data_IF_814088692936
#
_entry.id   IF_814088692936
#
_cell.length_a   1.000
_cell.length_b   1.000
_cell.length_c   1.000
_cell.angle_alpha   90.00
_cell.angle_beta   90.00
_cell.angle_gamma   90.00
#
_symmetry.space_group_name_H-M   'P 1'
#
loop_
_entity.id
_entity.type
_entity.pdbx_description
1 polymer ?
#
# COMPACT_ATOMS: atom_id res chain seq x y z
N UNK A 1 -22.68 7.49 47.13
CA UNK A 1 -22.14 8.38 47.78
C UNK A 1 -21.23 9.22 46.50
N UNK A 2 -21.99 10.63 46.97
CA UNK A 2 -22.02 11.60 46.06
C UNK A 2 -20.64 12.63 45.82
N UNK A 3 -20.24 13.71 45.14
CA UNK A 3 -19.46 14.83 44.99
C UNK A 3 -18.41 14.34 44.33
N UNK A 4 -18.47 14.81 42.91
CA UNK A 4 -18.10 16.74 42.43
C UNK A 4 -17.15 17.30 41.51
N UNK A 5 -16.85 17.71 40.71
CA UNK A 5 -16.34 18.58 40.18
C UNK A 5 -15.32 19.73 40.65
N UNK A 6 -14.23 19.80 39.99
CA UNK A 6 -13.64 21.39 40.31
C UNK A 6 -12.96 21.83 39.11
N UNK A 7 -13.20 23.13 38.51
CA UNK A 7 -12.97 23.66 37.22
C UNK A 7 -11.61 24.19 37.60
N UNK A 8 -11.17 25.08 36.66
CA UNK A 8 -10.90 26.50 35.89
C UNK A 8 -9.23 26.93 36.15
N UNK A 9 -8.83 27.04 34.84
CA UNK A 9 -8.02 28.55 34.72
C UNK A 9 -7.15 28.89 35.44
N UNK A 10 -5.88 29.16 34.88
CA UNK A 10 -5.43 30.79 34.81
C UNK A 10 -4.21 30.48 33.89
N UNK A 11 -3.85 31.68 33.26
CA UNK A 11 -2.81 31.93 32.15
C UNK A 11 -1.76 33.10 32.96
N UNK A 12 -0.99 33.46 32.58
CA UNK A 12 -0.15 34.60 32.44
C UNK A 12 1.53 34.98 33.24
N UNK A 13 2.13 35.29 32.23
CA UNK A 13 3.36 36.33 32.22
C UNK A 13 3.78 36.93 33.30
N UNK A 14 5.35 36.84 33.85
CA UNK A 14 5.82 37.90 34.02
C UNK A 14 7.67 37.83 33.24
N UNK A 15 8.01 38.75 32.62
CA UNK A 15 9.59 38.71 32.42
C UNK A 15 10.41 39.66 33.31
N UNK A 16 11.80 39.54 32.86
CA UNK A 16 12.39 40.39 33.38
C UNK A 16 14.10 40.47 33.89
N UNK A 17 15.20 40.81 33.83
CA UNK A 17 16.35 41.74 33.76
C UNK A 17 17.17 40.67 34.35
N UNK A 18 18.29 41.02 34.11
CA UNK A 18 19.44 42.09 33.55
C UNK A 18 21.06 41.23 33.31
N UNK A 19 21.56 42.01 32.17
CA UNK A 19 22.47 43.44 31.97
C UNK A 19 23.89 43.49 32.19
N UNK A 20 24.80 43.64 31.58
CA UNK A 20 25.86 44.32 31.59
C UNK A 20 27.17 43.39 31.59
N UNK A 21 28.45 43.53 30.76
CA UNK A 21 29.24 44.81 30.22
C UNK A 21 30.22 44.25 29.77
N UNK A 22 31.16 44.96 28.55
CA UNK A 22 32.50 45.24 28.50
C UNK A 22 32.76 45.09 26.94
N UNK A 23 33.33 46.48 26.66
CA UNK A 23 33.62 46.61 25.01
C UNK A 23 35.03 47.19 25.45
N UNK A 24 36.03 47.11 23.91
CA UNK A 24 37.12 48.02 23.47
C UNK A 24 38.47 46.93 23.35
N UNK A 25 39.04 47.11 22.30
CA UNK A 25 39.50 48.13 21.62
C UNK A 25 40.39 48.23 20.05
N UNK A 26 40.23 48.54 19.14
CA UNK A 26 41.22 48.88 18.47
C UNK A 26 42.24 47.91 17.76
N UNK A 27 42.64 47.56 15.89
CA UNK A 27 44.03 47.46 15.68
C UNK A 27 43.43 46.86 14.10
N UNK A 28 43.94 47.98 13.41
CA UNK A 28 43.97 48.03 11.83
C UNK A 28 45.09 47.72 11.56
N UNK A 29 45.39 46.72 10.43
CA UNK A 29 46.58 46.81 9.76
C UNK A 29 46.60 46.03 8.78
N UNK A 30 47.40 46.35 7.13
CA UNK A 30 46.98 45.89 6.40
C UNK A 30 48.28 45.70 5.80
N UNK A 31 48.32 44.60 4.21
CA UNK A 31 49.55 44.52 3.49
C UNK A 31 49.82 43.35 3.54
N UNK A 32 49.87 42.10 2.67
CA UNK A 32 51.15 42.05 1.61
C UNK A 32 50.58 40.50 0.42
N UNK A 33 50.20 41.07 -0.04
CA UNK A 33 50.66 40.65 -1.32
C UNK A 33 51.26 39.43 -1.84
N UNK A 34 51.03 38.30 -2.32
CA UNK A 34 51.85 37.51 -2.90
C UNK A 34 51.14 36.22 -3.71
N UNK A 35 51.59 37.15 -4.99
CA UNK A 35 51.58 36.48 -6.47
C UNK A 35 52.35 35.16 -6.58
N UNK A 36 51.72 33.71 -6.94
CA UNK A 36 52.62 32.95 -8.02
C UNK A 36 51.57 31.56 -7.82
N UNK A 37 51.16 31.64 -9.47
CA UNK A 37 51.18 30.45 -9.81
C UNK A 37 50.63 28.80 -9.25
N UNK A 38 49.99 28.37 -9.84
CA UNK A 38 50.33 27.24 -10.54
C UNK A 38 48.44 26.78 -10.96
N UNK A 39 47.71 26.69 -12.24
CA UNK A 39 46.77 26.27 -12.80
C UNK A 39 46.81 24.91 -12.36
N UNK A 40 45.59 24.10 -12.03
CA UNK A 40 45.14 22.80 -12.29
C UNK A 40 43.30 22.78 -12.07
N UNK A 41 43.05 22.72 -13.48
CA UNK A 41 41.47 22.95 -13.87
C UNK A 41 41.07 21.83 -13.42
N UNK A 42 40.45 21.76 -12.37
CA UNK A 42 39.54 20.55 -12.26
C UNK A 42 38.25 20.28 -11.59
N UNK A 43 37.11 19.58 -12.66
CA UNK A 43 35.55 20.10 -12.84
C UNK A 43 35.10 19.92 -11.37
N UNK A 44 35.16 20.82 -10.89
CA UNK A 44 33.74 20.70 -10.29
C UNK A 44 32.11 20.19 -10.75
N UNK A 45 31.41 19.39 -11.21
CA UNK A 45 30.39 18.69 -11.09
C UNK A 45 29.47 18.94 -10.44
N UNK A 46 28.97 19.82 -10.08
CA UNK A 46 28.00 20.26 -8.61
C UNK A 46 26.79 19.25 -9.26
N UNK A 47 26.75 18.42 -7.95
CA UNK A 47 25.68 17.17 -7.94
C UNK A 47 24.05 18.00 -8.02
N UNK A 48 23.59 18.14 -8.70
CA UNK A 48 22.12 18.28 -9.02
C UNK A 48 21.01 17.52 -8.22
N UNK A 49 20.69 17.81 -6.95
CA UNK A 49 19.19 17.22 -6.59
C UNK A 49 18.40 16.69 -7.53
N UNK A 50 17.57 16.06 -8.12
CA UNK A 50 17.15 15.41 -9.41
C UNK A 50 15.92 15.38 -8.25
N UNK A 51 14.70 16.17 -8.46
CA UNK A 51 13.14 16.09 -7.98
C UNK A 51 12.87 16.62 -9.69
N UNK A 52 12.16 15.51 -9.74
CA UNK A 52 11.44 15.46 -10.93
C UNK A 52 10.86 16.82 -11.44
N UNK A 53 11.17 17.11 -12.11
CA UNK A 53 10.29 18.85 -13.05
C UNK A 53 10.07 18.16 -13.60
N UNK A 54 8.25 17.51 -14.02
CA UNK A 54 7.37 17.49 -14.99
C UNK A 54 7.20 18.72 -15.78
N UNK A 55 7.62 18.78 -17.26
CA UNK A 55 7.35 20.01 -18.15
C UNK A 55 5.97 20.02 -18.16
N UNK A 56 4.82 21.27 -18.00
CA UNK A 56 3.89 22.08 -18.45
C UNK A 56 3.62 21.24 -19.80
N UNK A 57 4.39 21.32 -20.90
CA UNK A 57 4.12 20.63 -21.99
C UNK A 57 3.82 19.03 -22.04
N UNK A 58 4.56 18.65 -21.14
CA UNK A 58 4.25 16.90 -21.08
C UNK A 58 2.75 16.44 -20.34
N UNK A 59 2.39 17.91 -19.26
CA UNK A 59 1.22 17.21 -19.12
C UNK A 59 -0.26 17.58 -19.69
N UNK A 60 0.09 19.00 -20.54
CA UNK A 60 -0.75 19.31 -21.54
C UNK A 60 -1.02 18.28 -22.77
N UNK A 61 -0.13 18.02 -23.02
CA UNK A 61 -0.20 16.33 -24.06
C UNK A 61 -1.25 15.29 -23.44
N UNK A 62 -0.50 15.07 -22.15
CA UNK A 62 -1.33 13.81 -21.42
C UNK A 62 -2.85 14.03 -21.07
N UNK A 63 -3.34 15.35 -20.94
CA UNK A 63 -4.69 15.69 -21.10
C UNK A 63 -5.21 15.43 -22.05
N UNK A 64 -4.33 15.93 -23.16
CA UNK A 64 -5.55 15.90 -24.94
C UNK A 64 -4.96 14.30 -24.28
N UNK A 65 -4.49 13.81 -24.88
CA UNK A 65 -4.84 12.41 -24.77
C UNK A 65 -5.82 11.64 -24.28
N UNK A 66 -5.82 11.60 -23.40
CA UNK A 66 -7.09 10.98 -22.01
C UNK A 66 -8.33 11.37 -22.22
N UNK A 67 -8.61 13.06 -22.97
CA UNK A 67 -9.70 13.75 -23.26
C UNK A 67 -9.96 13.22 -25.26
N UNK A 68 -8.99 13.26 -25.68
CA UNK A 68 -8.95 12.51 -27.29
C UNK A 68 -10.00 11.02 -27.46
N UNK A 69 -8.94 10.18 -25.82
CA UNK A 69 -9.41 8.56 -25.83
C UNK A 69 -10.85 8.72 -25.12
N UNK A 70 -12.06 9.86 -24.97
CA UNK A 70 -12.41 9.80 -23.89
C UNK A 70 -14.08 9.07 -24.54
N UNK A 71 -14.18 7.94 -25.08
CA UNK A 71 -15.66 7.63 -25.60
C UNK A 71 -16.30 7.04 -24.76
N UNK A 72 -17.66 7.95 -25.10
CA UNK A 72 -18.82 7.23 -24.17
C UNK A 72 -19.11 6.48 -24.72
N UNK A 73 -19.15 5.00 -23.93
CA UNK A 73 -19.85 4.27 -23.87
C UNK A 73 -21.00 3.59 -23.54
N UNK A 74 -21.66 4.44 -24.36
CA UNK A 74 -23.49 3.60 -23.44
C UNK A 74 -23.71 2.00 -23.58
N UNK A 75 -22.88 1.48 -22.30
CA UNK A 75 -24.06 0.13 -22.32
C UNK A 75 -24.99 0.53 -21.31
N UNK A 76 -25.76 -0.39 -21.54
CA UNK A 76 -26.98 -0.49 -20.34
C UNK A 76 -26.57 -1.66 -19.39
N UNK A 77 -26.27 -0.42 -18.56
CA UNK A 77 -25.81 -1.02 -16.93
C UNK A 77 -27.60 -1.81 -16.18
N UNK A 78 -26.78 -2.81 -15.53
CA UNK A 78 -27.85 -2.76 -14.71
C UNK A 78 -27.82 -2.08 -13.10
N UNK A 79 -29.42 -1.59 -12.74
CA UNK A 79 -28.94 -0.58 -11.54
C UNK A 79 -29.88 -1.17 -10.64
N UNK A 80 -29.46 -1.52 -9.37
CA UNK A 80 -30.10 -1.63 -8.10
C UNK A 80 -30.05 -0.19 -7.30
N UNK A 81 -31.28 -0.55 -6.02
CA UNK A 81 -30.96 0.33 -4.97
C UNK A 81 -30.77 -0.37 -3.70
N UNK A 82 -29.84 0.70 -2.61
CA UNK A 82 -30.15 0.35 -1.47
C UNK A 82 -31.15 0.71 -0.67
N UNK A 83 -31.50 -0.53 -0.14
CA UNK A 83 -32.68 -0.69 1.06
C UNK A 83 -32.21 -0.61 1.86
N UNK A 84 -30.93 -1.14 2.34
CA UNK A 84 -30.38 -1.27 4.41
C UNK A 84 -29.42 -0.77 3.62
N UNK A 85 -28.68 -0.09 4.92
CA UNK A 85 -26.71 -0.03 5.14
C UNK A 85 -27.01 -0.52 6.72
N UNK A 86 -26.07 -1.16 7.27
CA UNK A 86 -25.86 -1.50 8.96
C UNK A 86 -24.67 -2.25 8.46
N UNK A 87 -23.82 -2.00 9.95
CA UNK A 87 -22.32 -2.61 9.92
C UNK A 87 -20.87 -2.95 8.78
N UNK A 88 -21.58 -2.16 7.52
CA UNK A 88 -20.71 -2.69 6.66
C UNK A 88 -21.16 -3.80 5.52
N UNK A 89 -22.95 -3.48 5.95
CA UNK A 89 -23.70 -4.64 4.76
C UNK A 89 -24.54 -3.45 4.21
N UNK A 90 -24.99 -3.45 2.97
CA UNK A 90 -25.86 -3.12 2.44
C UNK A 90 -26.63 -4.69 1.69
N UNK A 91 -27.68 -3.87 1.91
CA UNK A 91 -28.69 -4.98 1.22
C UNK A 91 -29.55 -4.31 -0.31
N UNK A 92 -29.40 -4.51 -0.94
CA UNK A 92 -29.80 -4.17 -2.51
C UNK A 92 -31.25 -4.76 -2.81
N UNK A 93 -32.13 -4.25 -3.60
CA UNK A 93 -33.01 -4.45 -4.71
C UNK A 93 -32.67 -4.83 -5.89
N UNK A 94 -33.31 -5.46 -6.70
CA UNK A 94 -32.73 -5.80 -8.35
C UNK A 94 -31.72 -5.90 -8.47
N UNK A 95 -30.70 -5.92 -9.35
CA UNK A 95 -29.34 -6.36 -9.94
C UNK A 95 -29.85 -8.15 -10.24
N UNK A 96 -30.69 -8.46 -10.73
CA UNK A 96 -31.48 -9.48 -10.67
C UNK A 96 -30.12 -10.66 -11.69
N UNK A 97 -29.12 -9.65 -12.92
CA UNK A 97 -28.39 -10.92 -13.48
C UNK A 97 -27.03 -10.78 -12.47
N UNK A 98 -26.96 -10.51 -11.12
CA UNK A 98 -25.78 -10.54 -10.48
C UNK A 98 -25.17 -11.84 -9.75
N UNK A 99 -24.08 -12.18 -9.90
CA UNK A 99 -23.28 -13.33 -9.31
C UNK A 99 -22.64 -13.22 -8.26
N UNK A 100 -22.77 -14.19 -7.76
CA UNK A 100 -22.13 -14.68 -6.21
C UNK A 100 -20.50 -14.46 -5.98
N UNK A 101 -20.47 -13.82 -5.35
CA UNK A 101 -18.87 -13.33 -5.86
C UNK A 101 -18.35 -11.96 -6.88
N UNK A 102 -19.34 -11.25 -7.18
CA UNK A 102 -19.96 -10.19 -8.70
C UNK A 102 -18.90 -9.08 -7.63
N UNK A 103 -17.87 -8.21 -7.86
CA UNK A 103 -17.89 -6.87 -7.82
C UNK A 103 -19.32 -5.92 -7.92
N UNK A 104 -19.49 -4.79 -7.34
CA UNK A 104 -21.22 -3.67 -7.40
C UNK A 104 -19.99 -2.29 -7.09
N UNK A 105 -20.75 -1.48 -8.11
CA UNK A 105 -20.38 -0.06 -7.40
C UNK A 105 -21.42 0.40 -7.14
N UNK A 106 -20.97 1.25 -5.58
CA UNK A 106 -22.05 2.17 -5.25
C UNK A 106 -22.03 3.91 -6.20
N UNK A 107 -22.75 4.66 -6.16
CA UNK A 107 -23.00 5.64 -6.71
C UNK A 107 -21.81 6.84 -6.17
N UNK A 108 -21.79 6.24 -4.99
CA UNK A 108 -20.06 7.84 -4.14
C UNK A 108 -18.47 7.00 -4.82
N UNK A 109 -18.70 5.63 -5.56
CA UNK A 109 -17.50 5.09 -5.91
C UNK A 109 -16.84 3.88 -5.49
N UNK A 110 -17.73 3.51 -3.83
CA UNK A 110 -17.24 2.27 -3.01
C UNK A 110 -17.63 1.54 -4.02
N UNK A 111 -16.54 0.15 -3.61
CA UNK A 111 -16.88 -1.25 -4.78
C UNK A 111 -17.30 -1.65 -3.07
N UNK A 112 -18.55 -2.91 -3.64
CA UNK A 112 -18.66 -4.10 -2.66
C UNK A 112 -18.94 -5.14 -3.25
N UNK A 113 -19.22 -6.19 -2.58
CA UNK A 113 -18.95 -7.76 -3.14
C UNK A 113 -20.23 -8.27 -2.36
N UNK A 114 -21.05 -8.55 -4.00
CA UNK A 114 -22.36 -9.60 -3.46
C UNK A 114 -21.78 -11.34 -2.89
N UNK A 115 -22.47 -11.62 -1.70
CA UNK A 115 -22.53 -12.39 -1.48
C UNK A 115 -23.66 -13.16 -1.07
N UNK A 116 -24.77 -13.20 -0.81
CA UNK A 116 -25.91 -13.49 -0.35
C UNK A 116 -26.79 -12.67 -1.53
N UNK A 117 -27.40 -14.15 -2.13
CA UNK A 117 -27.89 -13.70 -3.18
C UNK A 117 -29.49 -14.33 -2.75
N UNK A 118 -30.83 -13.61 -1.97
CA UNK A 118 -31.93 -13.72 -2.06
C UNK A 118 -32.65 -13.43 -2.88
N UNK A 119 -34.01 -14.06 -2.90
CA UNK A 119 -34.89 -13.97 -3.97
C UNK A 119 -35.54 -12.47 -4.31
N UNK A 120 -35.36 -11.67 -3.29
CA UNK A 120 -36.25 -10.46 -3.13
C UNK A 120 -35.16 -9.24 -3.01
N UNK A 121 -33.83 -9.70 -2.62
CA UNK A 121 -32.91 -8.95 -2.25
C UNK A 121 -31.24 -9.52 -2.49
N UNK A 122 -30.15 -8.40 -2.69
CA UNK A 122 -29.02 -9.17 -2.66
C UNK A 122 -28.07 -8.74 -1.76
N UNK A 123 -27.62 -9.27 -0.78
CA UNK A 123 -26.84 -8.92 0.43
C UNK A 123 -25.11 -8.40 0.04
N UNK A 124 -25.11 -7.00 -0.22
CA UNK A 124 -23.70 -6.78 -0.42
C UNK A 124 -22.82 -6.60 0.62
N UNK A 125 -21.28 -6.85 0.86
CA UNK A 125 -20.26 -6.77 2.15
C UNK A 125 -19.57 -5.16 1.30
N UNK A 126 -19.87 -4.30 2.01
CA UNK A 126 -19.41 -3.07 1.58
C UNK A 126 -17.31 -2.92 2.09
N UNK A 127 -16.74 -2.70 0.70
CA UNK A 127 -15.35 -2.23 1.24
C UNK A 127 -15.13 -0.72 1.09
N UNK A 128 -14.67 -0.55 2.99
CA UNK A 128 -15.31 0.98 3.08
C UNK A 128 -15.81 1.67 3.70
N UNK A 129 -16.22 2.59 3.97
CA UNK A 129 -16.59 3.39 4.97
C UNK A 129 -18.25 3.46 4.87
N UNK A 130 -18.88 2.43 5.17
CA UNK A 130 -20.70 2.74 5.25
C UNK A 130 -21.14 3.76 5.73
N UNK A 131 -20.64 4.94 5.91
CA UNK A 131 -21.32 5.92 6.46
C UNK A 131 -21.57 6.74 4.74
N UNK A 132 -20.97 6.54 4.25
CA UNK A 132 -21.17 7.44 2.77
C UNK A 132 -22.40 6.47 1.95
N UNK A 133 -22.69 5.26 2.51
CA UNK A 133 -23.91 5.10 1.81
C UNK A 133 -25.25 5.29 2.59
N UNK A 134 -25.98 5.90 1.54
CA UNK A 134 -27.54 5.79 2.19
C UNK A 134 -28.81 5.38 1.52
N UNK A 135 -29.84 5.30 1.98
CA UNK A 135 -30.86 4.46 1.60
C UNK A 135 -31.62 5.15 0.29
N UNK A 136 -31.63 4.06 -0.81
CA UNK A 136 -32.01 4.76 -2.49
C UNK A 136 -30.96 5.14 -2.91
N UNK A 137 -29.55 5.03 -2.52
CA UNK A 137 -28.41 5.39 -3.27
C UNK A 137 -27.99 3.78 -4.38
N UNK A 138 -28.37 4.48 -5.68
CA UNK A 138 -27.74 3.46 -7.02
C UNK A 138 -26.76 2.83 -6.83
N UNK A 139 -26.41 1.61 -7.14
CA UNK A 139 -25.53 0.88 -7.20
C UNK A 139 -25.52 -0.23 -8.27
N UNK A 140 -24.37 -0.17 -9.24
CA UNK A 140 -24.34 -0.41 -10.38
C UNK A 140 -23.56 -1.88 -10.61
N UNK A 141 -23.61 -2.78 -11.23
CA UNK A 141 -23.08 -4.29 -11.25
C UNK A 141 -21.37 -3.77 -12.46
N UNK A 142 -20.64 -4.13 -11.82
CA UNK A 142 -19.56 -4.65 -12.62
C UNK A 142 -18.83 -5.58 -13.60
N UNK A 143 -20.00 -6.50 -13.85
CA UNK A 143 -20.09 -7.71 -14.81
C UNK A 143 -18.90 -8.51 -14.37
N UNK A 144 -18.08 -8.02 -13.12
CA UNK A 144 -16.70 -8.94 -12.74
C UNK A 144 -16.54 -9.72 -11.57
N UNK A 145 -16.15 -11.23 -11.35
CA UNK A 145 -16.07 -11.42 -10.03
C UNK A 145 -14.74 -10.86 -9.79
N UNK A 146 -14.98 -10.89 -8.09
CA UNK A 146 -13.80 -10.33 -7.55
C UNK A 146 -12.00 -10.16 -8.55
N UNK A 147 -11.61 -9.72 -8.30
CA UNK A 147 -10.41 -9.83 -9.44
C UNK A 147 -9.25 -8.70 -8.72
N UNK A 148 -8.07 -8.94 -8.85
CA UNK A 148 -7.19 -8.40 -8.67
C UNK A 148 -5.87 -8.17 -9.66
N UNK A 149 -5.39 -7.06 -10.01
CA UNK A 149 -4.15 -6.71 -10.89
C UNK A 149 -2.94 -7.47 -10.29
N UNK A 150 -2.26 -8.54 -11.33
CA UNK A 150 -1.20 -9.04 -10.94
C UNK A 150 -0.07 -8.82 -11.85
N UNK A 151 1.43 -9.06 -11.52
CA UNK A 151 2.43 -8.45 -12.01
C UNK A 151 3.54 -8.01 -11.53
N UNK A 152 4.66 -8.33 -12.45
CA UNK A 152 6.20 -7.59 -11.67
C UNK A 152 5.83 -6.74 -11.18
N UNK A 153 5.11 -5.81 -11.59
CA UNK A 153 4.83 -4.10 -11.32
C UNK A 153 4.40 -4.02 -9.59
N UNK A 154 3.98 -4.75 -9.35
CA UNK A 154 3.58 -4.77 -7.85
C UNK A 154 4.98 -5.25 -6.79
N UNK A 155 6.15 -5.65 -7.30
CA UNK A 155 7.59 -5.85 -6.48
C UNK A 155 7.91 -4.06 -5.80
N UNK A 156 7.72 -4.35 -4.52
CA UNK A 156 8.08 -3.03 -4.02
C UNK A 156 7.11 -2.43 -3.45
N UNK A 157 5.94 -2.27 -4.21
CA UNK A 157 4.60 -1.40 -3.52
C UNK A 157 4.20 -1.98 -2.62
N UNK A 158 3.64 -1.03 -1.96
CA UNK A 158 2.46 -1.17 -1.20
C UNK A 158 0.63 -1.57 -1.38
N UNK A 159 -0.17 -2.46 -1.42
CA UNK A 159 -1.35 -2.41 -2.20
C UNK A 159 -2.34 -2.56 -0.95
N UNK A 160 -3.55 -2.24 -1.56
CA UNK A 160 -4.85 -2.63 -0.26
C UNK A 160 -5.32 -4.04 -1.07
N UNK A 161 -6.94 -4.77 -0.23
CA UNK A 161 -6.57 -5.86 -1.32
C UNK A 161 -7.63 -6.39 -2.64
N UNK A 162 -7.61 -5.18 -2.44
CA UNK A 162 -8.31 -4.91 -4.43
C UNK A 162 -7.42 -4.83 -5.31
N UNK A 163 -6.03 -4.34 -4.75
CA UNK A 163 -4.82 -4.24 -5.42
C UNK A 163 -4.75 -2.81 -6.18
N UNK A 164 -4.88 -1.69 -5.06
CA UNK A 164 -5.14 -0.32 -5.01
C UNK A 164 -3.96 0.49 -4.68
N UNK A 165 -2.52 0.96 -4.97
CA UNK A 165 -1.71 1.70 -4.20
C UNK A 165 -1.96 2.47 -2.87
N UNK A 166 -1.63 2.31 -1.84
CA UNK A 166 -1.85 2.93 -0.91
C UNK A 166 -0.32 3.58 -0.12
N UNK A 167 0.75 3.18 -1.25
CA UNK A 167 2.12 3.72 -0.46
C UNK A 167 2.73 5.27 -1.33
N UNK A 168 1.79 6.01 -1.91
CA UNK A 168 1.63 7.42 -2.17
C UNK A 168 2.84 7.38 -3.70
N UNK A 169 3.07 6.26 -4.27
CA UNK A 169 3.74 5.99 -5.27
C UNK A 169 3.73 6.37 -6.99
N UNK A 170 2.42 6.76 -6.73
CA UNK A 170 1.34 6.91 -8.38
C UNK A 170 0.90 5.44 -8.53
N UNK A 171 0.59 5.41 -9.71
CA UNK A 171 -0.56 3.75 -10.28
C UNK A 171 0.12 2.74 -10.32
N UNK A 172 0.21 1.55 -10.14
CA UNK A 172 0.51 0.39 -10.77
C UNK A 172 0.51 -0.14 -12.26
N UNK A 173 1.65 0.15 -13.19
CA UNK A 173 1.89 -0.28 -14.09
C UNK A 173 1.22 -2.39 -14.24
N UNK A 174 0.16 -2.48 -13.97
CA UNK A 174 -0.78 -4.09 -14.05
C UNK A 174 -0.86 -4.50 -15.69
N UNK A 175 -0.83 -5.66 -16.11
CA UNK A 175 -0.90 -5.86 -17.47
C UNK A 175 -2.34 -6.70 -17.42
N UNK A 176 -2.05 -7.45 -15.93
CA UNK A 176 -2.97 -8.29 -16.08
C UNK A 176 -3.84 -8.69 -14.83
N UNK A 177 -5.06 -8.56 -14.70
CA UNK A 177 -5.77 -9.02 -13.72
C UNK A 177 -6.31 -10.60 -13.87
N UNK A 178 -6.22 -11.22 -12.19
CA UNK A 178 -6.93 -12.49 -12.06
C UNK A 178 -7.55 -12.46 -10.84
N UNK A 179 -9.04 -13.66 -10.99
CA UNK A 179 -9.59 -13.78 -10.02
C UNK A 179 -8.82 -14.38 -8.85
N UNK A 180 -9.72 -13.59 -7.73
CA UNK A 180 -9.23 -14.36 -6.31
C UNK A 180 -9.29 -15.55 -6.10
N UNK A 181 -10.71 -16.21 -6.66
CA UNK A 181 -11.27 -17.38 -6.14
C UNK A 181 -10.91 -18.22 -7.48
N UNK A 182 -9.67 -18.49 -7.47
CA UNK A 182 -9.37 -20.02 -8.34
C UNK A 182 -9.09 -21.16 -7.64
N UNK A 183 -9.63 -22.72 -8.39
CA UNK A 183 -9.47 -23.58 -7.77
C UNK A 183 -8.04 -23.92 -7.83
N UNK A 184 -7.43 -24.28 -6.42
CA UNK A 184 -6.15 -25.10 -6.53
C UNK A 184 -6.06 -26.04 -7.50
N UNK A 185 -5.06 -26.28 -7.89
CA UNK A 185 -4.18 -27.20 -8.59
C UNK A 185 -4.28 -28.81 -8.03
N UNK A 186 -4.63 -29.69 -9.16
CA UNK A 186 -5.19 -31.07 -8.70
C UNK A 186 -3.83 -31.93 -7.85
N UNK A 187 -3.88 -33.34 -8.25
CA UNK A 187 -2.48 -33.98 -7.65
C UNK A 187 -1.50 -34.01 -8.78
N UNK A 188 -1.91 -34.19 -10.20
CA UNK A 188 -1.31 -34.80 -11.05
C UNK A 188 -0.16 -33.59 -11.46
N UNK A 189 -0.50 -31.93 -11.87
CA UNK A 189 0.30 -31.10 -11.64
C UNK A 189 1.11 -31.07 -10.65
N UNK A 190 1.41 -31.57 -9.20
CA UNK A 190 1.99 -31.10 -7.90
C UNK A 190 3.14 -32.11 -8.03
N UNK A 191 4.16 -31.63 -7.99
CA UNK A 191 5.81 -32.11 -7.69
C UNK A 191 6.31 -32.31 -6.20
N UNK A 192 6.74 -33.15 -5.78
CA UNK A 192 7.34 -33.43 -4.67
C UNK A 192 8.34 -32.23 -4.11
N UNK A 193 7.88 -31.70 -2.78
CA UNK A 193 8.81 -30.51 -2.16
C UNK A 193 10.19 -31.31 -1.87
N UNK A 194 11.44 -30.60 -2.99
CA UNK A 194 12.77 -31.32 -2.65
C UNK A 194 13.70 -29.91 -2.92
N UNK A 195 13.51 -28.81 -3.17
CA UNK A 195 13.98 -27.48 -3.42
C UNK A 195 13.72 -26.76 -1.88
N UNK A 196 14.96 -26.83 -0.49
CA UNK A 196 15.14 -25.86 0.39
C UNK A 196 14.75 -24.68 0.14
N UNK A 197 14.51 -23.51 1.37
CA UNK A 197 13.70 -22.60 0.86
C UNK A 197 14.69 -22.22 2.99
N UNK A 198 15.95 -21.17 2.52
CA UNK A 198 16.75 -21.14 3.93
C UNK A 198 16.53 -20.04 4.16
N UNK A 199 15.85 -20.12 5.48
CA UNK A 199 15.16 -19.19 6.60
C UNK A 199 16.61 -18.42 6.81
N UNK A 200 17.85 -18.84 7.52
CA UNK A 200 18.53 -18.24 8.09
C UNK A 200 18.85 -18.07 9.35
N UNK A 201 17.31 -18.86 10.18
CA UNK A 201 17.84 -19.16 11.37
C UNK A 201 18.20 -20.76 11.58
N UNK A 202 19.13 -20.77 12.31
CA UNK A 202 19.66 -21.86 12.89
C UNK A 202 18.81 -22.94 13.23
N UNK A 203 17.58 -22.74 14.29
CA UNK A 203 17.31 -23.42 14.95
C UNK A 203 15.75 -24.07 13.81
N UNK A 204 14.89 -23.10 12.96
CA UNK A 204 14.43 -23.67 12.03
C UNK A 204 15.19 -24.90 10.99
N UNK A 205 16.25 -23.89 10.21
CA UNK A 205 17.01 -24.93 9.00
C UNK A 205 17.27 -26.13 9.72
N UNK A 206 17.80 -26.11 11.12
CA UNK A 206 18.62 -27.39 11.31
C UNK A 206 17.12 -28.05 11.92
N UNK A 207 16.40 -28.10 12.49
CA UNK A 207 15.45 -29.18 13.27
C UNK A 207 14.18 -29.00 12.38
N UNK A 208 13.61 -28.37 11.72
CA UNK A 208 12.10 -28.18 11.23
C UNK A 208 12.05 -27.34 9.51
N UNK A 209 13.57 -27.93 9.22
CA UNK A 209 13.60 -27.39 7.07
C UNK A 209 12.27 -26.87 6.66
N UNK A 210 12.35 -25.89 5.83
CA UNK A 210 11.05 -25.86 5.06
C UNK A 210 11.78 -25.79 4.28
N UNK A 211 10.42 -26.39 2.95
CA UNK A 211 10.95 -26.60 1.74
C UNK A 211 10.01 -25.61 0.40
N UNK A 212 10.60 -25.68 -0.88
CA UNK A 212 9.92 -24.76 -1.71
C UNK A 212 8.45 -25.48 -1.80
N UNK A 213 7.27 -25.02 -2.39
CA UNK A 213 5.99 -25.27 -2.23
C UNK A 213 5.72 -26.05 -1.03
N UNK A 214 6.18 -26.20 0.27
CA UNK A 214 5.52 -26.20 1.78
C UNK A 214 4.70 -25.24 2.32
N UNK A 215 3.80 -25.73 3.28
CA UNK A 215 3.21 -25.06 4.05
C UNK A 215 3.34 -25.12 5.81
N UNK A 216 3.77 -24.32 6.46
CA UNK A 216 4.42 -24.33 7.21
C UNK A 216 3.78 -23.17 8.16
N UNK A 217 3.57 -23.90 9.45
CA UNK A 217 2.79 -23.17 10.81
C UNK A 217 3.33 -22.47 11.92
N UNK A 218 3.33 -21.11 11.82
CA UNK A 218 4.28 -20.45 13.09
C UNK A 218 2.58 -20.31 13.85
N UNK A 219 2.92 -20.95 15.12
CA UNK A 219 2.11 -20.41 16.33
C UNK A 219 2.93 -20.52 17.48
N UNK A 220 1.76 -19.24 18.21
CA UNK A 220 2.58 -19.03 19.72
C UNK A 220 1.77 -18.12 20.58
N UNK A 221 2.00 -17.63 21.09
CA UNK A 221 1.50 -16.65 22.04
C UNK A 221 1.34 -15.02 21.40
N UNK A 222 1.42 -14.10 22.40
CA UNK A 222 0.98 -12.73 21.65
C UNK A 222 3.14 -12.28 21.77
N UNK A 223 3.35 -11.62 21.21
CA UNK A 223 4.80 -10.64 21.41
C UNK A 223 6.14 -12.20 21.38
N UNK A 224 5.33 -13.54 21.15
CA UNK A 224 6.75 -14.48 20.97
C UNK A 224 7.54 -14.60 19.65
N UNK A 225 7.90 -13.17 18.97
CA UNK A 225 8.45 -13.28 17.81
C UNK A 225 8.27 -13.83 16.89
N UNK A 226 6.95 -14.07 16.56
CA UNK A 226 6.34 -14.80 15.28
C UNK A 226 6.54 -13.86 13.66
N UNK A 227 5.99 -12.75 13.91
CA UNK A 227 6.96 -11.06 12.80
C UNK A 227 7.82 -11.70 12.83
N UNK A 228 8.53 -11.52 13.98
CA UNK A 228 10.11 -11.43 13.47
C UNK A 228 10.69 -12.72 12.62
N UNK A 229 10.47 -14.23 13.13
CA UNK A 229 10.77 -15.18 12.47
C UNK A 229 10.73 -14.88 10.72
N UNK A 230 9.04 -14.48 10.47
CA UNK A 230 9.03 -14.11 8.85
C UNK A 230 9.76 -13.67 8.27
N UNK A 231 10.25 -12.43 8.93
CA UNK A 231 10.47 -11.13 8.36
C UNK A 231 11.96 -11.44 8.21
N UNK A 232 12.95 -12.02 9.23
CA UNK A 232 13.92 -12.38 8.90
C UNK A 232 13.91 -13.60 7.71
N UNK A 233 12.72 -14.33 8.14
CA UNK A 233 13.19 -15.25 6.30
C UNK A 233 13.06 -14.80 5.65
N UNK A 234 12.22 -13.29 5.34
CA UNK A 234 12.24 -12.88 3.98
C UNK A 234 13.51 -11.78 3.59
N UNK A 235 14.41 -11.37 4.60
CA UNK A 235 15.32 -10.37 4.89
C UNK A 235 16.11 -11.51 4.50
N UNK A 236 16.51 -13.04 5.03
CA UNK A 236 17.50 -13.41 4.61
C UNK A 236 17.92 -14.04 2.73
N UNK A 237 16.59 -13.44 2.09
CA UNK A 237 16.48 -14.00 0.71
C UNK A 237 17.08 -12.98 -0.55
N UNK A 238 17.83 -11.81 0.59
CA UNK A 238 18.38 -10.83 -0.57
C UNK A 238 19.49 -11.25 -1.15
N UNK A 239 20.53 -12.21 -0.37
CA UNK A 239 21.81 -12.61 -0.70
C UNK A 239 21.23 -13.85 -1.96
N UNK A 240 20.15 -14.13 -2.42
CA UNK A 240 20.15 -15.18 -3.45
C UNK A 240 19.55 -14.66 -4.30
N UNK A 241 18.94 -13.26 -4.35
CA UNK A 241 18.23 -12.45 -5.46
C UNK A 241 19.18 -11.59 -5.92
N UNK A 242 20.11 -10.88 -4.93
CA UNK A 242 21.04 -10.28 -5.74
C UNK A 242 22.22 -11.04 -6.31
N UNK A 243 22.78 -12.11 -5.99
CA UNK A 243 23.36 -13.18 -6.17
C UNK A 243 23.69 -13.69 -7.29
N UNK A 244 22.54 -13.86 -8.05
CA UNK A 244 22.33 -14.62 -9.95
C UNK A 244 20.99 -14.11 -10.19
N UNK A 245 21.76 -14.00 -11.41
CA UNK A 245 20.97 -14.11 -12.79
C UNK A 245 19.38 -14.86 -12.53
N UNK A 246 19.94 -16.01 -12.63
CA UNK A 246 18.63 -17.55 -12.86
C UNK A 246 17.78 -17.12 -11.80
N UNK A 247 16.76 -16.70 -12.80
CA UNK A 247 14.91 -17.09 -11.68
C UNK A 247 14.30 -18.21 -11.24
N UNK A 248 15.18 -19.64 -11.62
CA UNK A 248 14.83 -20.31 -10.87
C UNK A 248 15.26 -20.25 -9.27
N UNK A 249 16.24 -19.43 -8.99
CA UNK A 249 17.13 -19.20 -7.85
C UNK A 249 16.07 -18.70 -6.69
N UNK A 250 15.71 -17.76 -8.09
CA UNK A 250 14.88 -16.39 -6.86
C UNK A 250 13.91 -16.72 -6.29
N UNK A 251 13.80 -16.16 -4.82
CA UNK A 251 12.52 -16.43 -3.92
C UNK A 251 11.80 -14.85 -4.19
N UNK A 252 10.85 -14.56 -4.72
CA UNK A 252 9.89 -13.34 -4.32
C UNK A 252 8.94 -13.54 -3.26
N UNK A 253 9.13 -12.26 -2.32
CA UNK A 253 8.76 -12.60 -1.21
C UNK A 253 7.09 -11.81 -0.97
N UNK A 254 5.75 -12.19 -0.46
CA UNK A 254 5.05 -11.41 -0.37
C UNK A 254 4.25 -11.02 1.19
N UNK A 255 4.61 -10.40 1.89
CA UNK A 255 3.94 -10.19 3.53
C UNK A 255 2.24 -9.57 3.61
N UNK A 256 1.43 -10.49 3.88
CA UNK A 256 0.51 -10.06 4.20
C UNK A 256 -0.11 -9.76 5.52
N UNK A 257 -0.24 -8.47 5.84
CA UNK A 257 -0.43 -7.61 7.41
C UNK A 257 -2.76 -7.75 7.62
N UNK A 258 -2.55 -8.62 7.90
CA UNK A 258 -4.34 -8.72 8.50
C UNK A 258 -4.69 -8.22 9.90
N UNK A 259 -5.20 -7.50 10.11
CA UNK A 259 -5.83 -6.66 11.36
C UNK A 259 -4.44 -5.86 11.84
N UNK A 260 -3.43 -5.43 11.51
CA UNK A 260 -2.17 -4.78 11.98
C UNK A 260 -2.32 -3.47 12.24
N UNK A 261 -1.94 -2.59 12.81
CA UNK A 261 -1.95 -0.86 13.30
C UNK A 261 -1.06 -1.16 12.43
N UNK A 262 -1.27 0.38 11.52
CA UNK A 262 -0.67 1.21 10.12
C UNK A 262 0.33 1.54 10.51
N UNK A 263 0.99 1.74 11.90
CA UNK A 263 2.35 2.29 12.47
C UNK A 263 3.10 1.17 12.55
N UNK A 264 2.56 -0.04 12.48
CA UNK A 264 3.41 -1.36 13.00
C UNK A 264 3.47 -2.05 11.28
N UNK A 265 3.11 -1.86 10.20
CA UNK A 265 3.48 -1.86 8.99
C UNK A 265 4.07 -0.96 8.15
#
# INVERSE_FOLDING_TARGET
>A
MTIHSCLARRAVSVAASGARAFASGLGARAVAVGALQSARLLHTSSLRAAGAKISPSEMSRLLEERIAGWKTQTSTEEVGRVVSVGDGIARLFGLEGVQAGELVEFQNGMTGMALNLETDNVGVVIFGDDRSVLEGDSVKRTGRIVDVPIGPGLLGRVVDALGNPIDGKGPIPAKERRRVELKAPGIIPRKSVHEPMMTGLKCVDALVPVGRGQRELIIGDRQTGKTAVAVDAIINQKEINDSTDDESKKLYCIYVAVGQKRSTV
#
